data_IF_525820259962
#
_entry.id   IF_525820259962
#
_cell.length_a   1.000
_cell.length_b   1.000
_cell.length_c   1.000
_cell.angle_alpha   90.00
_cell.angle_beta   90.00
_cell.angle_gamma   90.00
#
_symmetry.space_group_name_H-M   'P 1'
#
loop_
_entity.id
_entity.type
_entity.pdbx_description
1 polymer ?
#
# COMPACT_ATOMS: atom_id res chain seq x y z
N UNK A 1 -0.10 15.80 -10.78
CA UNK A 1 0.55 14.87 -11.16
C UNK A 1 1.99 15.22 -10.84
N UNK A 2 2.64 14.80 -9.89
CA UNK A 2 4.26 15.37 -9.78
C UNK A 2 5.57 14.48 -10.72
N UNK A 3 6.41 15.75 -11.18
CA UNK A 3 6.77 15.68 -12.44
C UNK A 3 7.72 14.62 -11.98
N UNK A 4 7.90 14.17 -10.75
CA UNK A 4 9.06 12.91 -10.11
C UNK A 4 8.92 11.92 -9.94
N UNK A 5 7.93 11.53 -11.13
CA UNK A 5 7.34 9.83 -11.27
C UNK A 5 7.26 9.29 -12.73
N UNK A 6 7.71 10.17 -13.62
CA UNK A 6 7.42 9.84 -14.87
C UNK A 6 9.14 9.87 -16.06
N UNK A 7 9.91 10.66 -15.21
CA UNK A 7 11.16 10.48 -15.81
C UNK A 7 11.89 9.31 -15.37
N UNK A 8 11.97 8.89 -14.35
CA UNK A 8 12.85 8.17 -13.31
C UNK A 8 12.57 6.46 -14.05
N UNK A 9 11.64 5.92 -14.52
CA UNK A 9 11.20 4.83 -15.37
C UNK A 9 11.45 4.55 -16.76
N UNK A 10 11.54 4.82 -17.43
CA UNK A 10 11.87 5.19 -19.05
C UNK A 10 13.03 6.11 -18.96
N UNK A 11 14.38 5.61 -18.84
CA UNK A 11 15.14 6.41 -19.73
C UNK A 11 15.57 6.53 -20.96
N UNK A 12 14.79 7.21 -21.91
CA UNK A 12 14.92 6.99 -23.45
C UNK A 12 16.13 6.75 -24.30
N UNK A 13 17.25 7.10 -23.42
CA UNK A 13 18.89 6.88 -23.60
C UNK A 13 19.54 5.45 -23.43
N UNK A 14 18.56 4.39 -22.90
CA UNK A 14 18.83 3.35 -22.99
C UNK A 14 18.41 2.08 -24.36
N UNK A 15 19.58 1.97 -24.31
CA UNK A 15 19.26 0.75 -25.35
C UNK A 15 18.13 -0.40 -24.95
N UNK A 16 16.92 -0.15 -25.83
CA UNK A 16 15.85 -1.63 -25.55
C UNK A 16 14.80 -0.85 -24.27
N UNK A 17 14.51 0.72 -24.18
CA UNK A 17 13.62 1.13 -23.61
C UNK A 17 12.16 0.69 -24.06
N UNK A 18 11.38 0.01 -23.12
CA UNK A 18 9.64 0.24 -23.39
C UNK A 18 9.24 1.29 -23.28
N UNK A 19 9.81 2.44 -22.55
CA UNK A 19 9.11 3.60 -22.72
C UNK A 19 7.70 3.51 -23.88
N UNK A 20 7.99 3.89 -25.13
CA UNK A 20 7.28 4.45 -26.20
C UNK A 20 5.93 2.95 -25.89
N UNK A 21 6.61 1.87 -26.08
CA UNK A 21 5.68 0.70 -25.84
C UNK A 21 4.25 0.62 -24.97
N UNK A 22 4.94 1.00 -23.51
CA UNK A 22 4.18 1.29 -22.56
C UNK A 22 3.18 2.45 -22.38
N UNK A 23 3.76 3.05 -23.02
CA UNK A 23 2.77 4.67 -23.49
C UNK A 23 1.73 3.96 -24.33
N UNK A 24 2.20 3.80 -25.50
CA UNK A 24 1.40 2.90 -26.35
C UNK A 24 -0.17 2.19 -25.86
N UNK A 25 0.35 1.57 -24.99
CA UNK A 25 -0.24 0.42 -24.64
C UNK A 25 -0.98 0.97 -23.82
N UNK A 26 -0.85 1.88 -22.84
CA UNK A 26 -1.54 2.73 -21.68
C UNK A 26 -2.70 3.69 -22.46
N UNK A 27 -2.18 4.12 -23.65
CA UNK A 27 -3.08 5.17 -24.37
C UNK A 27 -4.66 3.69 -25.29
N UNK A 28 -4.17 2.91 -25.59
CA UNK A 28 -4.78 1.73 -26.01
C UNK A 28 -6.07 1.26 -24.79
N UNK A 29 -5.47 1.18 -23.50
CA UNK A 29 -6.48 0.97 -22.52
C UNK A 29 -7.80 2.08 -22.06
N UNK A 30 -6.46 3.18 -22.08
CA UNK A 30 -7.88 4.40 -22.09
C UNK A 30 -8.96 4.71 -22.77
N UNK A 31 -8.47 4.08 -23.85
CA UNK A 31 -9.35 4.16 -25.23
C UNK A 31 -10.03 3.15 -25.14
N UNK A 32 -10.59 2.29 -24.56
CA UNK A 32 -11.22 0.65 -24.18
C UNK A 32 -12.37 1.01 -23.22
N UNK A 33 -13.41 0.83 -23.82
CA UNK A 33 -14.77 1.00 -23.10
C UNK A 33 -15.02 -0.23 -21.85
N UNK A 34 -14.19 -0.93 -21.67
CA UNK A 34 -14.08 -1.85 -20.69
C UNK A 34 -13.44 -1.67 -19.83
N UNK A 35 -12.47 -0.83 -19.80
CA UNK A 35 -11.68 0.13 -18.91
C UNK A 35 -12.12 1.15 -18.13
N UNK A 36 -13.48 1.66 -18.31
CA UNK A 36 -14.14 2.36 -17.13
C UNK A 36 -15.23 1.56 -15.96
N UNK A 37 -14.72 1.92 -15.45
CA UNK A 37 -14.31 1.49 -13.81
C UNK A 37 -13.66 0.77 -13.16
N UNK A 38 -12.57 0.23 -14.23
CA UNK A 38 -10.95 -0.47 -13.42
C UNK A 38 -10.72 0.30 -12.09
N UNK A 39 -10.74 1.70 -12.04
CA UNK A 39 -9.84 2.64 -10.95
C UNK A 39 -8.34 2.75 -11.99
N UNK A 40 -7.74 3.31 -10.92
CA UNK A 40 -6.07 3.33 -11.31
C UNK A 40 -5.67 2.23 -11.88
N UNK A 41 -4.96 1.55 -13.16
CA UNK A 41 -4.45 0.92 -13.37
C UNK A 41 -2.73 0.93 -13.56
N UNK A 42 -2.14 0.38 -13.79
CA UNK A 42 -0.87 0.52 -14.33
C UNK A 42 -0.30 -0.65 -15.57
N UNK A 43 -0.02 0.40 -16.76
CA UNK A 43 0.41 -0.39 -17.84
C UNK A 43 1.73 -0.97 -18.38
N UNK A 44 2.71 -1.83 -18.39
CA UNK A 44 3.64 -1.96 -18.32
C UNK A 44 3.88 -3.67 -19.15
N UNK A 45 4.64 -3.29 -20.09
CA UNK A 45 5.04 -4.56 -20.50
C UNK A 45 3.93 -5.70 -21.31
N UNK A 46 3.16 -5.06 -21.18
CA UNK A 46 1.86 -5.48 -22.05
C UNK A 46 0.63 -6.36 -21.22
N UNK A 47 0.89 -5.78 -19.63
CA UNK A 47 0.03 -6.68 -18.76
C UNK A 47 -0.45 -4.67 -18.52
N UNK A 48 -1.52 -5.58 -17.73
CA UNK A 48 -2.75 -4.45 -17.32
C UNK A 48 -2.94 -4.49 -15.27
N UNK A 49 -2.63 -4.05 -14.87
CA UNK A 49 -2.43 -4.27 -13.59
C UNK A 49 -3.26 -3.14 -12.41
N UNK A 50 -3.99 -3.56 -11.25
CA UNK A 50 -4.48 -2.55 -10.54
C UNK A 50 -3.37 -2.22 -9.98
N UNK A 51 -3.59 -0.45 -9.61
CA UNK A 51 -2.63 0.38 -8.98
C UNK A 51 -2.17 -0.52 -7.21
N UNK A 52 -3.98 -1.05 -7.13
CA UNK A 52 -4.03 -1.39 -5.79
C UNK A 52 -3.01 -2.78 -5.40
N UNK A 53 -2.68 -3.42 -6.42
CA UNK A 53 -2.04 -4.82 -5.93
C UNK A 53 -0.92 -4.69 -6.85
N UNK A 54 -0.71 -4.08 -7.64
CA UNK A 54 0.75 -4.00 -8.88
C UNK A 54 2.06 -3.54 -8.05
N UNK A 55 3.06 -4.59 -7.95
CA UNK A 55 4.34 -4.00 -7.24
C UNK A 55 5.52 -4.24 -8.24
N UNK A 56 7.05 -3.65 -7.99
CA UNK A 56 8.05 -3.57 -8.66
C UNK A 56 9.05 -4.81 -7.90
N UNK A 57 8.75 -5.61 -9.02
CA UNK A 57 9.43 -7.32 -8.32
C UNK A 57 11.28 -7.49 -8.76
N UNK A 58 11.49 -6.64 -10.01
CA UNK A 58 12.97 -6.65 -10.12
C UNK A 58 13.40 -5.22 -10.25
N UNK A 59 14.64 -5.12 -10.06
CA UNK A 59 15.26 -3.67 -10.51
C UNK A 59 15.38 -3.24 -11.60
N UNK A 60 16.04 -4.12 -12.47
CA UNK A 60 15.95 -3.39 -13.59
C UNK A 60 15.62 -4.50 -14.84
N UNK A 61 14.71 -5.90 -14.72
CA UNK A 61 14.01 -6.19 -16.15
C UNK A 61 12.85 -5.76 -16.58
N UNK A 62 12.57 -5.34 -17.72
CA UNK A 62 11.59 -5.21 -18.45
C UNK A 62 9.80 -5.50 -17.76
N UNK A 63 9.87 -7.02 -17.71
CA UNK A 63 9.08 -7.43 -16.96
C UNK A 63 8.95 -7.13 -15.03
N UNK A 64 9.01 -6.14 -14.82
CA UNK A 64 9.34 -5.93 -13.40
C UNK A 64 7.96 -5.97 -12.61
N UNK A 65 6.97 -5.47 -13.05
CA UNK A 65 6.00 -4.96 -12.48
C UNK A 65 4.98 -6.47 -12.38
N UNK A 66 4.40 -7.06 -11.30
CA UNK A 66 3.62 -7.85 -10.62
C UNK A 66 2.52 -7.82 -10.01
N UNK A 67 1.22 -8.09 -9.65
CA UNK A 67 0.40 -8.47 -8.90
C UNK A 67 0.48 -9.85 -8.18
N UNK A 68 1.57 -10.07 -7.00
CA UNK A 68 1.25 -11.37 -6.54
C UNK A 68 0.17 -11.51 -5.61
N UNK A 69 -0.43 -12.50 -5.89
CA UNK A 69 -1.45 -13.28 -5.55
C UNK A 69 -2.67 -12.86 -6.16
N UNK A 70 -3.09 -11.91 -7.23
CA UNK A 70 -3.90 -11.58 -7.56
C UNK A 70 -3.73 -11.71 -9.06
N UNK A 71 -2.82 -11.54 -10.30
CA UNK A 71 -2.53 -11.42 -11.21
C UNK A 71 -2.73 -9.97 -11.74
N UNK A 72 -2.57 -10.16 -13.09
CA UNK A 72 -2.70 -9.04 -14.51
C UNK A 72 -4.49 -8.82 -14.41
N UNK A 73 -4.80 -7.57 -14.72
CA UNK A 73 -6.29 -7.63 -14.68
C UNK A 73 -6.76 -7.84 -16.17
N UNK A 74 -5.72 -7.55 -17.28
CA UNK A 74 -5.56 -7.91 -18.24
C UNK A 74 -4.70 -7.80 -19.04
N UNK A 75 -4.48 -8.04 -20.55
CA UNK A 75 -3.54 -8.10 -21.33
C UNK A 75 -3.45 -6.95 -22.56
N UNK A 76 -2.37 -5.89 -23.05
CA UNK A 76 -2.35 -5.28 -24.60
C UNK A 76 -1.80 -6.34 -25.25
N UNK A 77 -2.43 -7.21 -26.57
CA UNK A 77 -2.02 -7.94 -27.52
C UNK A 77 -1.88 -6.95 -29.00
N UNK A 78 -0.90 -6.99 -29.60
CA UNK A 78 -0.51 -5.90 -30.12
C UNK A 78 -1.54 -4.90 -30.37
N UNK A 79 -2.57 -4.44 -30.97
CA UNK A 79 -3.64 -3.38 -31.20
C UNK A 79 -4.89 -3.89 -30.01
N UNK A 80 -5.00 -5.02 -30.00
CA UNK A 80 -5.90 -4.89 -28.94
C UNK A 80 -6.35 -5.44 -27.39
N UNK A 81 -7.07 -4.98 -27.02
CA UNK A 81 -7.15 -4.94 -25.31
C UNK A 81 -7.92 -5.83 -24.57
N UNK A 82 -7.23 -7.15 -24.08
CA UNK A 82 -8.34 -8.44 -23.49
C UNK A 82 -8.15 -8.07 -21.75
N UNK A 83 -9.41 -8.16 -21.26
CA UNK A 83 -9.46 -7.76 -19.66
C UNK A 83 -9.83 -9.12 -19.31
N UNK A 84 -9.20 -10.04 -18.35
CA UNK A 84 -9.76 -11.02 -17.25
C UNK A 84 -10.52 -10.93 -16.54
N UNK A 85 -10.31 -9.55 -15.65
CA UNK A 85 -11.07 -9.39 -14.52
C UNK A 85 -10.95 -7.80 -14.10
N UNK A 86 -12.07 -7.92 -13.43
CA UNK A 86 -12.38 -6.64 -12.79
C UNK A 86 -12.07 -6.41 -10.64
N UNK A 87 -10.90 -5.45 -10.75
CA UNK A 87 -10.81 -5.23 -9.33
C UNK A 87 -12.09 -5.02 -8.04
N UNK A 88 -12.41 -6.14 -7.73
CA UNK A 88 -13.90 -6.02 -6.79
C UNK A 88 -13.31 -5.06 -5.33
N UNK A 89 -12.62 -4.85 -5.13
CA UNK A 89 -11.84 -3.49 -4.20
C UNK A 89 -11.65 -2.32 -4.29
N UNK A 90 -12.44 -1.58 -4.44
CA UNK A 90 -12.33 0.01 -4.71
C UNK A 90 -12.61 0.69 -3.67
N UNK A 91 -11.83 2.12 -3.35
CA UNK A 91 -12.31 3.20 -2.27
C UNK A 91 -11.95 4.29 -3.03
N UNK A 92 -12.71 5.55 -3.20
CA UNK A 92 -12.57 6.40 -3.79
C UNK A 92 -12.25 7.73 -2.44
N UNK A 93 -11.54 8.57 -2.37
CA UNK A 93 -11.31 9.31 -1.47
C UNK A 93 -11.34 10.64 -2.14
N UNK A 94 -12.30 11.96 -1.57
CA UNK A 94 -12.29 12.94 -2.57
C UNK A 94 -11.71 14.23 -0.86
N UNK A 95 -10.34 14.62 -1.85
CA UNK A 95 -9.49 14.80 -0.57
C UNK A 95 -8.88 16.04 -1.50
N UNK A 96 -8.59 17.62 -0.72
CA UNK A 96 -8.23 18.54 -1.11
C UNK A 96 -6.43 18.58 -0.64
N UNK A 97 -6.07 17.99 0.27
CA UNK A 97 -4.95 17.62 0.71
C UNK A 97 -4.30 16.24 1.50
N UNK A 98 -3.18 15.82 1.25
CA UNK A 98 -2.85 15.00 2.11
C UNK A 98 -2.03 15.29 3.30
N UNK A 99 -1.93 14.18 4.16
CA UNK A 99 -0.98 14.71 5.56
C UNK A 99 0.59 13.77 5.24
N UNK A 100 1.34 14.43 4.66
CA UNK A 100 2.83 14.08 4.36
C UNK A 100 3.54 13.56 5.47
N UNK A 101 3.10 14.16 7.04
CA UNK A 101 3.82 13.17 7.97
C UNK A 101 3.78 11.92 8.74
N UNK A 102 3.61 11.15 8.11
CA UNK A 102 2.87 9.73 8.35
C UNK A 102 4.67 9.10 8.00
N UNK A 103 5.31 8.27 8.66
CA UNK A 103 6.22 7.03 8.80
C UNK A 103 6.01 5.94 8.11
N UNK A 104 6.76 5.27 7.72
CA UNK A 104 6.76 4.11 7.27
C UNK A 104 7.92 3.53 7.78
N UNK A 105 8.17 2.51 9.01
CA UNK A 105 9.36 1.53 9.97
C UNK A 105 9.23 0.17 9.44
N UNK A 106 10.38 -0.18 9.11
CA UNK A 106 9.48 -1.86 9.03
C UNK A 106 11.08 -2.05 10.74
N UNK A 107 10.17 -3.36 11.23
CA UNK A 107 10.67 -3.66 12.62
C UNK A 107 11.39 -5.39 11.61
N UNK A 108 12.52 -5.43 12.86
CA UNK A 108 13.09 -6.22 12.32
C UNK A 108 13.61 -7.16 14.05
N UNK A 109 14.26 -8.58 13.64
CA UNK A 109 14.57 -8.73 15.13
C UNK A 109 15.63 -8.06 15.87
N UNK A 110 15.10 -8.07 17.29
CA UNK A 110 16.05 -7.42 18.38
C UNK A 110 16.03 -5.84 18.14
N UNK A 111 14.48 -5.37 17.47
CA UNK A 111 14.17 -4.29 17.22
C UNK A 111 13.72 -3.74 18.55
N UNK A 112 13.95 -2.71 19.31
CA UNK A 112 13.79 -1.87 20.74
C UNK A 112 12.51 -1.53 20.47
N UNK A 113 12.07 -0.79 19.47
CA UNK A 113 10.97 -0.02 18.84
C UNK A 113 11.42 1.61 19.59
N UNK A 114 12.84 1.77 19.65
CA UNK A 114 13.37 3.09 19.80
C UNK A 114 12.92 4.45 18.52
N UNK A 115 13.25 3.93 17.50
CA UNK A 115 12.99 4.49 16.31
C UNK A 115 11.73 4.68 15.94
N UNK A 116 10.25 4.20 17.01
CA UNK A 116 9.12 4.23 16.65
C UNK A 116 8.73 5.38 17.66
N UNK A 117 9.35 5.17 19.03
CA UNK A 117 9.19 5.91 20.26
C UNK A 117 9.71 7.64 19.58
N UNK A 118 10.38 7.54 18.80
CA UNK A 118 11.11 9.09 18.32
C UNK A 118 10.16 9.68 17.44
N UNK A 119 8.98 9.12 16.80
CA UNK A 119 8.37 9.47 15.65
C UNK A 119 7.73 10.88 16.32
N UNK A 120 6.67 10.66 17.44
CA UNK A 120 6.05 11.95 17.61
C UNK A 120 6.88 13.53 17.93
N UNK A 121 8.28 12.99 18.31
CA UNK A 121 9.13 14.23 18.46
C UNK A 121 9.64 14.84 17.39
N UNK A 122 9.70 14.04 15.90
CA UNK A 122 10.12 14.48 15.07
C UNK A 122 8.86 14.92 14.17
N UNK A 123 7.71 15.34 14.99
CA UNK A 123 6.38 15.48 14.19
C UNK A 123 5.89 14.61 13.35
N UNK A 124 6.60 13.13 13.17
CA UNK A 124 4.85 12.24 12.96
C UNK A 124 3.86 12.26 13.09
N UNK A 125 2.94 12.21 12.51
CA UNK A 125 1.33 11.97 12.88
C UNK A 125 0.47 10.65 13.13
N UNK A 126 1.30 9.87 11.87
CA UNK A 126 0.84 8.26 12.26
C UNK A 126 1.74 7.93 11.48
N UNK A 127 1.65 6.12 11.62
CA UNK A 127 2.75 5.23 11.21
C UNK A 127 2.39 4.12 10.66
N UNK A 128 2.85 3.00 9.61
CA UNK A 128 2.90 2.25 8.64
C UNK A 128 3.85 1.21 9.42
N UNK A 129 3.52 0.27 9.94
CA UNK A 129 4.90 -0.88 10.69
C UNK A 129 4.65 -1.74 9.79
N UNK A 130 5.76 -1.99 9.38
CA UNK A 130 6.24 -2.97 8.21
C UNK A 130 6.35 -3.93 9.27
N UNK A 131 5.88 -5.43 9.88
CA UNK A 131 5.39 -6.39 10.74
C UNK A 131 6.10 -7.82 10.17
N UNK A 132 6.40 -8.69 10.90
CA UNK A 132 6.03 -10.35 10.62
C UNK A 132 5.12 -10.80 10.44
N UNK A 133 5.26 -11.96 9.12
CA UNK A 133 4.21 -12.87 8.95
C UNK A 133 2.90 -12.25 8.94
N UNK A 134 2.11 -12.49 9.98
CA UNK A 134 0.34 -11.86 10.31
C UNK A 134 0.26 -10.86 10.64
N UNK A 135 1.11 -9.94 10.78
CA UNK A 135 1.32 -8.85 11.90
C UNK A 135 2.07 -9.05 13.23
N UNK A 136 3.04 -10.05 13.31
CA UNK A 136 3.60 -9.85 14.73
C UNK A 136 5.30 -8.63 14.85
N UNK A 137 5.23 -8.33 16.21
CA UNK A 137 6.31 -7.82 16.19
C UNK A 137 6.96 -8.45 17.77
N UNK A 138 8.30 -7.71 17.58
CA UNK A 138 9.00 -7.60 19.10
C UNK A 138 7.82 -7.03 20.35
N UNK A 139 8.30 -8.08 21.58
CA UNK A 139 8.04 -7.63 22.88
C UNK A 139 8.01 -6.06 22.73
N UNK A 140 9.17 -5.54 22.74
CA UNK A 140 9.51 -3.99 23.06
C UNK A 140 9.00 -3.07 21.86
N UNK A 141 8.69 -3.64 20.45
CA UNK A 141 8.01 -2.64 19.65
C UNK A 141 6.52 -2.74 20.14
N UNK A 142 5.77 -3.88 20.18
CA UNK A 142 4.67 -3.89 21.03
C UNK A 142 4.28 -2.71 22.10
N UNK A 143 5.45 -2.68 23.12
CA UNK A 143 4.89 -1.41 24.28
C UNK A 143 5.15 -0.17 23.25
N UNK A 144 6.23 -0.35 22.39
CA UNK A 144 5.86 1.04 22.06
C UNK A 144 4.87 1.30 21.21
N UNK A 145 4.22 0.80 20.24
CA UNK A 145 3.02 0.69 19.61
C UNK A 145 1.77 1.09 20.40
N UNK A 146 1.96 0.49 21.44
CA UNK A 146 0.99 1.06 22.69
C UNK A 146 1.33 2.48 23.49
N UNK A 147 2.30 2.75 23.34
CA UNK A 147 2.48 3.89 23.83
C UNK A 147 1.83 5.10 22.98
N UNK A 148 2.08 4.66 21.91
CA UNK A 148 1.97 5.42 20.37
C UNK A 148 0.79 5.64 20.68
N UNK A 149 -0.35 4.48 20.50
CA UNK A 149 -2.09 4.46 20.18
C UNK A 149 -2.45 5.31 21.60
N UNK A 150 -2.19 4.24 22.40
CA UNK A 150 -2.84 5.09 24.35
C UNK A 150 -2.24 6.71 24.79
N UNK A 151 -1.59 7.05 24.54
CA UNK A 151 -0.74 8.18 25.46
C UNK A 151 -0.46 9.32 23.89
N UNK A 152 0.02 9.15 22.86
CA UNK A 152 0.24 10.00 21.81
C UNK A 152 -1.17 10.14 21.10
N UNK A 153 -1.72 9.17 20.96
CA UNK A 153 -3.27 8.77 19.68
C UNK A 153 -2.71 8.80 18.38
N UNK A 154 -1.46 8.35 18.50
CA UNK A 154 -1.09 8.13 16.94
C UNK A 154 -1.60 6.82 16.51
N UNK A 155 -2.49 7.10 14.95
CA UNK A 155 -2.90 5.98 14.56
C UNK A 155 -1.60 4.96 13.53
N UNK A 156 -1.57 3.64 14.29
CA UNK A 156 -0.41 2.77 14.21
C UNK A 156 -1.02 2.05 12.37
N UNK A 157 -0.65 1.73 11.31
CA UNK A 157 -1.38 1.09 10.72
C UNK A 157 -0.28 -0.62 10.88
N UNK A 158 -0.49 -1.84 11.11
CA UNK A 158 -0.28 -3.00 10.92
C UNK A 158 -0.62 -3.74 9.36
N UNK A 159 0.89 -3.74 8.66
CA UNK A 159 1.58 -4.61 7.50
C UNK A 159 2.12 -5.39 7.27
N UNK A 160 2.76 -6.38 6.96
CA UNK A 160 3.46 -7.04 6.78
C UNK A 160 4.45 -6.97 5.67
N UNK A 161 5.95 -7.65 5.98
CA UNK A 161 7.13 -7.25 4.80
C UNK A 161 6.56 -8.72 3.77
N UNK A 162 5.67 -9.38 3.78
CA UNK A 162 5.17 -10.55 3.16
C UNK A 162 4.58 -10.23 1.75
N UNK A 163 4.95 -10.64 0.10
CA UNK A 163 4.28 -10.50 -0.87
C UNK A 163 2.48 -10.47 -0.57
N UNK A 164 2.43 -11.57 -0.39
CA UNK A 164 1.13 -12.63 -0.37
C UNK A 164 0.51 -13.16 1.00
N UNK A 165 -0.89 -12.67 0.96
CA UNK A 165 -1.62 -12.76 2.08
C UNK A 165 -1.92 -11.65 3.09
N UNK A 166 -2.45 -12.15 3.99
CA UNK A 166 -3.32 -10.51 4.99
C UNK A 166 -2.79 -10.60 6.22
N UNK A 167 -2.53 -9.51 6.30
CA UNK A 167 -2.24 -9.49 8.19
C UNK A 167 -3.61 -9.37 9.22
N UNK A 168 -3.77 -10.28 10.09
CA UNK A 168 -4.63 -10.61 11.03
C UNK A 168 -4.38 -10.41 12.44
N UNK A 169 -5.17 -10.05 12.86
CA UNK A 169 -5.42 -10.25 14.74
C UNK A 169 -5.36 -11.80 14.99
N UNK A 170 -4.21 -12.97 15.32
CA UNK A 170 -4.81 -14.28 15.60
C UNK A 170 -4.18 -14.89 16.53
N UNK A 171 -2.96 -14.49 16.15
CA UNK A 171 -2.08 -14.81 17.65
C UNK A 171 -1.97 -13.77 18.76
N UNK A 172 -1.79 -14.21 20.00
CA UNK A 172 -2.87 -13.49 21.58
C UNK A 172 -1.47 -13.57 22.66
N UNK A 173 -0.32 -13.91 22.30
CA UNK A 173 0.92 -13.23 23.27
C UNK A 173 1.43 -11.96 23.20
N UNK A 174 2.15 -11.22 23.66
CA UNK A 174 2.42 -9.74 23.60
C UNK A 174 3.33 -9.52 22.44
N UNK A 175 3.11 -8.82 21.35
CA UNK A 175 3.56 -8.84 20.33
C UNK A 175 2.69 -9.24 19.22
N UNK A 176 2.02 -10.20 19.41
CA UNK A 176 1.39 -11.04 18.64
C UNK A 176 0.37 -10.61 17.93
N UNK A 177 -0.21 -10.40 16.55
CA UNK A 177 -1.44 -9.55 16.21
C UNK A 177 -2.58 -9.62 16.75
N UNK A 178 -3.46 -10.38 17.79
CA UNK A 178 -4.53 -10.16 18.27
C UNK A 178 -4.03 -9.03 19.52
N UNK A 179 -2.50 -9.23 20.17
CA UNK A 179 -2.42 -8.12 21.51
C UNK A 179 -2.46 -6.81 20.83
N UNK A 180 -1.82 -6.55 19.47
CA UNK A 180 -1.89 -4.96 18.62
C UNK A 180 -3.13 -5.19 18.62
N UNK A 181 -4.01 -5.90 17.57
CA UNK A 181 -5.98 -5.05 17.74
C UNK A 181 -6.36 -5.11 18.99
N UNK A 182 -6.30 -5.59 19.91
CA UNK A 182 -6.60 -5.17 21.30
C UNK A 182 -6.22 -3.87 22.02
N UNK A 183 -5.50 -2.97 21.79
CA UNK A 183 -4.96 -1.98 21.82
C UNK A 183 -5.08 -0.75 20.52
N UNK A 184 -5.82 -1.68 19.61
CA UNK A 184 -6.25 -0.39 18.84
C UNK A 184 -5.40 -0.52 17.58
N UNK A 185 -4.23 -1.03 17.51
CA UNK A 185 -3.54 -1.16 15.69
C UNK A 185 -4.35 -1.58 14.51
N UNK A 186 -4.21 -1.11 13.70
CA UNK A 186 -5.61 -1.18 12.02
C UNK A 186 -4.55 -1.58 11.77
N UNK A 187 -5.31 -2.97 11.04
CA UNK A 187 -4.56 -4.02 10.08
C UNK A 187 -4.65 -3.65 8.78
N UNK A 188 -3.73 -3.37 7.88
CA UNK A 188 -3.83 -3.04 6.42
C UNK A 188 -4.63 -4.47 5.64
N UNK A 189 -4.87 -5.27 5.80
CA UNK A 189 -5.30 -6.59 5.34
C UNK A 189 -3.97 -6.63 4.33
N UNK A 190 -4.44 -6.93 3.04
CA UNK A 190 -3.33 -7.32 1.89
C UNK A 190 -2.27 -6.02 1.19
N UNK A 191 -2.61 -5.11 2.11
CA UNK A 191 -2.58 -3.72 1.41
C UNK A 191 -0.86 -3.85 1.76
N UNK A 192 0.30 -3.38 0.79
CA UNK A 192 1.82 -3.36 0.91
C UNK A 192 1.43 -2.52 1.99
N UNK A 193 2.99 -2.36 2.62
CA UNK A 193 3.22 -1.10 3.51
C UNK A 193 3.57 0.28 2.92
N UNK A 194 3.94 0.09 1.58
CA UNK A 194 3.94 1.51 0.79
C UNK A 194 2.54 2.09 0.51
N UNK A 195 1.94 1.22 0.22
CA UNK A 195 0.32 1.67 -0.36
C UNK A 195 -0.46 1.94 0.75
N UNK A 196 -0.24 1.02 1.61
CA UNK A 196 -0.76 1.72 3.45
C UNK A 196 -0.59 2.90 3.88
N UNK A 197 0.98 3.21 3.43
CA UNK A 197 1.27 4.91 4.20
C UNK A 197 0.26 5.75 2.86
N UNK A 198 0.52 5.62 1.92
CA UNK A 198 -0.39 6.72 0.87
C UNK A 198 -2.06 6.63 0.84
N UNK A 199 -2.46 5.44 1.66
CA UNK A 199 -3.83 5.18 1.99
C UNK A 199 -4.32 6.46 3.48
N UNK A 200 -2.84 5.74 4.10
CA UNK A 200 -3.04 6.90 5.59
C UNK A 200 -2.91 7.98 5.67
N UNK A 201 -2.06 8.57 4.50
CA UNK A 201 -2.00 10.04 4.79
C UNK A 201 -3.54 10.60 3.59
N UNK A 202 -3.81 9.89 2.87
CA UNK A 202 -4.92 10.17 2.17
C UNK A 202 -6.23 10.85 3.45
N UNK A 203 -6.25 9.58 4.33
CA UNK A 203 -7.20 9.58 5.17
C UNK A 203 -6.89 10.33 6.21
N UNK A 204 -6.00 10.94 6.73
CA UNK A 204 -5.67 11.75 7.41
C UNK A 204 -5.61 12.86 6.85
N UNK A 205 -6.06 12.87 5.46
CA UNK A 205 -6.12 14.27 4.72
C UNK A 205 -7.67 14.87 4.95
N UNK A 206 -8.53 13.83 5.47
CA UNK A 206 -9.98 14.28 5.62
C UNK A 206 -10.28 14.58 6.90
N UNK A 207 -9.53 13.89 8.01
CA UNK A 207 -9.94 13.94 9.36
C UNK A 207 -8.87 13.69 10.23
N UNK A 208 -8.79 14.02 11.42
CA UNK A 208 -7.93 14.20 12.69
C UNK A 208 -8.32 12.71 13.79
N UNK A 209 -9.95 12.60 13.46
CA UNK A 209 -10.66 11.47 14.27
C UNK A 209 -10.15 10.44 14.06
N UNK A 210 -9.72 9.46 15.13
CA UNK A 210 -8.93 8.63 15.60
C UNK A 210 -10.22 7.22 14.66
N UNK A 211 -11.32 7.15 15.23
CA UNK A 211 -12.31 6.14 14.57
C UNK A 211 -12.65 6.49 13.54
N UNK A 212 -12.73 7.45 12.96
CA UNK A 212 -13.10 7.99 11.66
C UNK A 212 -11.60 7.52 10.57
N UNK A 213 -10.67 7.71 11.15
CA UNK A 213 -9.48 7.42 10.24
C UNK A 213 -9.07 5.53 10.26
N UNK A 214 -9.74 4.68 11.29
CA UNK A 214 -10.07 3.51 11.14
C UNK A 214 -10.99 2.88 10.54
N UNK A 215 -12.48 3.89 10.33
CA UNK A 215 -13.58 3.34 9.67
C UNK A 215 -13.13 3.92 7.89
N UNK A 216 -12.44 4.69 7.68
CA UNK A 216 -11.92 5.25 6.39
C UNK A 216 -11.20 4.43 5.80
N UNK A 217 -9.75 3.91 6.85
CA UNK A 217 -8.50 3.04 6.36
C UNK A 217 -9.58 1.54 6.19
N UNK A 218 -10.10 1.12 6.76
CA UNK A 218 -10.63 -0.39 6.39
C UNK A 218 -11.59 -0.17 5.04
N UNK A 219 -12.23 0.94 4.54
CA UNK A 219 -12.60 0.78 3.20
C UNK A 219 -11.91 0.16 2.07
N UNK A 220 -12.04 -0.50 0.97
CA UNK A 220 -13.79 -1.25 0.78
C UNK A 220 -13.38 -2.33 1.82
N UNK A 221 -14.55 -2.06 2.22
CA UNK A 221 -14.37 -3.56 3.55
C UNK A 221 -14.77 -5.02 2.33
N UNK A 222 -14.90 -5.93 2.78
CA UNK A 222 -14.56 -7.34 2.39
C UNK A 222 -15.34 -7.97 2.96
N UNK A 223 -16.80 -7.85 1.98
CA UNK A 223 -17.60 -8.54 2.02
C UNK A 223 -19.04 -8.48 3.46
N UNK A 224 -19.91 -8.13 3.61
CA UNK A 224 -20.75 -8.32 4.15
C UNK A 224 -21.35 -9.53 3.29
#
# INVERSE_FOLDING_TARGET
CSRDWSSDVCSSDLMGTDGPRNVLASVRVVLNSLAIGMGTTVCLNEEIHAAREVTKTYTSNVATFDSPGHGPLGIVDEDTVIFFRKPLLRATFNVERIENRVALVKTFTGDDGSILKSLPELGYKGVVLESFGRGNVPVEVYHVVKYLIEERGMPVIITSRCFKGRVLGVYGYIGGGKSLADIGAIFAQELSSMKARIKLMIVMGITDNREEIERLFRLPLKGV
#
